data_IF_170506589669
#
_entry.id   IF_170506589669
#
_cell.length_a   1.000
_cell.length_b   1.000
_cell.length_c   1.000
_cell.angle_alpha   90.00
_cell.angle_beta   90.00
_cell.angle_gamma   90.00
#
_symmetry.space_group_name_H-M   'P 1'
#
loop_
_entity.id
_entity.type
_entity.pdbx_description
1 polymer ?
#
# COMPACT_ATOMS: atom_id res chain seq x y z
N UNK A 1 54.10 46.02 -25.58
CA UNK A 1 53.84 46.83 -24.26
C UNK A 1 52.38 46.50 -24.59
N UNK A 2 51.49 45.77 -23.75
CA UNK A 2 50.22 45.58 -23.42
C UNK A 2 49.92 45.21 -22.19
N UNK A 3 49.43 46.42 -21.37
CA UNK A 3 49.16 46.12 -20.28
C UNK A 3 47.92 46.58 -19.99
N UNK A 4 46.71 45.91 -18.79
CA UNK A 4 45.51 46.25 -18.09
C UNK A 4 44.30 45.58 -18.74
N UNK A 5 43.94 44.87 -18.03
CA UNK A 5 42.62 43.94 -17.10
C UNK A 5 41.54 45.15 -17.38
N UNK A 6 40.51 45.10 -18.16
CA UNK A 6 39.08 45.34 -17.08
C UNK A 6 38.36 44.27 -16.74
N UNK A 7 37.97 43.90 -15.44
CA UNK A 7 36.84 43.08 -15.56
C UNK A 7 35.22 42.94 -16.14
N UNK A 8 34.94 42.45 -16.77
CA UNK A 8 33.86 42.25 -17.10
C UNK A 8 33.29 40.92 -16.06
N UNK A 9 32.12 41.40 -15.03
CA UNK A 9 31.73 40.08 -13.69
C UNK A 9 30.24 40.38 -14.70
N UNK A 10 30.03 39.50 -14.82
CA UNK A 10 28.54 39.09 -15.43
C UNK A 10 28.12 37.67 -15.50
N UNK A 11 28.69 37.10 -14.06
CA UNK A 11 27.97 35.60 -14.04
C UNK A 11 26.98 35.66 -13.14
N UNK A 12 25.56 35.93 -13.65
CA UNK A 12 24.26 35.31 -13.08
C UNK A 12 23.18 35.59 -13.79
N UNK A 13 22.95 34.40 -14.53
CA UNK A 13 22.03 33.32 -14.73
C UNK A 13 22.11 32.32 -15.06
N UNK A 14 21.26 31.42 -14.10
CA UNK A 14 20.17 31.37 -13.78
C UNK A 14 19.77 29.92 -13.04
N UNK A 15 19.53 30.11 -11.22
CA UNK A 15 19.36 28.77 -10.60
C UNK A 15 18.31 27.70 -11.90
N UNK A 16 19.24 26.90 -12.25
CA UNK A 16 17.72 25.64 -12.56
C UNK A 16 17.11 25.10 -11.37
N UNK A 17 15.76 26.03 -11.21
CA UNK A 17 15.05 24.94 -10.27
C UNK A 17 14.49 23.66 -11.05
N UNK A 18 15.30 22.94 -11.11
CA UNK A 18 14.81 21.46 -10.75
C UNK A 18 13.88 21.59 -9.93
N UNK A 19 12.71 21.59 -10.38
CA UNK A 19 11.56 21.15 -9.97
C UNK A 19 11.45 19.50 -9.95
N UNK A 20 11.87 19.16 -8.88
CA UNK A 20 11.66 17.76 -8.30
C UNK A 20 10.36 17.29 -8.96
N UNK A 21 9.61 16.48 -9.85
CA UNK A 21 8.32 15.66 -9.64
C UNK A 21 8.26 15.94 -8.84
N UNK A 22 7.24 15.72 -7.64
CA UNK A 22 6.57 15.40 -6.98
C UNK A 22 6.04 14.32 -7.56
N UNK A 23 6.27 13.14 -7.40
CA UNK A 23 5.88 12.15 -7.95
C UNK A 23 4.67 12.06 -6.88
N UNK A 24 3.41 12.50 -7.22
CA UNK A 24 2.12 12.35 -7.00
C UNK A 24 1.80 10.59 -6.37
N UNK A 25 2.56 10.07 -5.24
CA UNK A 25 1.58 8.82 -5.42
C UNK A 25 0.41 8.83 -5.36
N UNK A 26 -0.09 7.86 -6.51
CA UNK A 26 -1.33 7.58 -6.27
C UNK A 26 -1.92 6.65 -5.23
N UNK A 27 -3.03 7.36 -4.38
CA UNK A 27 -3.07 6.36 -3.24
C UNK A 27 -3.69 4.86 -3.54
N UNK A 28 -2.88 4.17 -2.99
CA UNK A 28 -3.10 2.43 -2.95
C UNK A 28 -4.01 2.33 -1.51
N UNK A 29 -5.36 1.31 -2.24
CA UNK A 29 -6.44 1.02 -1.37
C UNK A 29 -5.88 -0.85 -1.26
N UNK A 30 -5.73 -1.43 -0.32
CA UNK A 30 -5.82 -2.68 0.11
C UNK A 30 -6.98 -3.61 0.19
N UNK A 31 -6.92 -4.60 -0.40
CA UNK A 31 -7.90 -5.75 -0.18
C UNK A 31 -7.45 -7.20 0.11
N UNK A 32 -8.39 -7.74 0.95
CA UNK A 32 -8.48 -9.30 0.96
C UNK A 32 -9.69 -9.41 0.68
N UNK A 33 -9.62 -10.75 -0.11
CA UNK A 33 -10.60 -11.72 -0.76
C UNK A 33 -9.86 -13.43 -0.25
N UNK A 34 -10.87 -13.17 0.49
CA UNK A 34 -11.23 -14.89 0.87
C UNK A 34 -12.43 -15.71 0.11
N UNK A 35 -12.05 -16.95 -0.68
CA UNK A 35 -12.98 -17.93 -1.51
C UNK A 35 -13.24 -19.25 -0.76
N UNK A 36 -14.38 -19.80 -0.68
CA UNK A 36 -14.62 -20.80 -0.20
C UNK A 36 -14.46 -22.04 -1.03
N UNK A 37 -14.93 -23.22 -0.49
CA UNK A 37 -14.62 -24.04 -1.43
C UNK A 37 -16.03 -24.51 -2.60
N UNK A 38 -16.92 -23.49 -1.92
CA UNK A 38 -17.91 -23.77 -2.38
C UNK A 38 -17.97 -22.26 -3.57
N UNK A 39 -16.88 -21.57 -3.71
CA UNK A 39 -16.76 -20.55 -4.90
C UNK A 39 -17.28 -19.20 -4.37
N UNK A 40 -17.52 -19.26 -2.84
CA UNK A 40 -18.19 -17.62 -2.72
C UNK A 40 -17.24 -16.78 -2.27
N UNK A 41 -17.41 -15.81 -2.42
CA UNK A 41 -15.96 -14.80 -2.32
C UNK A 41 -16.51 -13.75 -1.30
N UNK A 42 -15.56 -13.24 0.06
CA UNK A 42 -15.95 -12.27 0.71
C UNK A 42 -14.75 -11.66 0.21
N UNK A 43 -14.85 -9.83 0.30
CA UNK A 43 -14.04 -8.81 -0.07
C UNK A 43 -14.11 -8.41 0.76
N UNK A 44 -12.98 -7.38 1.47
CA UNK A 44 -12.71 -6.48 2.83
C UNK A 44 -11.80 -5.72 2.33
N UNK A 45 -12.22 -4.22 2.28
CA UNK A 45 -11.05 -3.23 2.20
C UNK A 45 -10.33 -3.12 3.52
N UNK A 46 -9.10 -2.97 3.51
CA UNK A 46 -8.16 -3.01 4.63
C UNK A 46 -8.44 -1.53 4.83
N UNK A 47 -7.84 -1.58 6.32
CA UNK A 47 -7.34 -0.68 7.11
C UNK A 47 -6.04 0.24 6.06
N UNK A 48 -5.71 1.46 6.15
CA UNK A 48 -4.77 2.51 5.39
C UNK A 48 -3.31 1.81 6.05
N UNK A 49 -3.53 1.87 7.54
CA UNK A 49 -2.43 1.21 8.44
C UNK A 49 -2.02 -0.12 8.59
N UNK A 50 -3.09 -0.93 7.83
CA UNK A 50 -3.10 -2.33 7.61
C UNK A 50 -1.74 -2.78 6.43
N UNK A 51 -0.81 -3.60 7.47
CA UNK A 51 0.75 -3.85 6.45
C UNK A 51 -0.42 -5.23 5.94
N UNK A 52 -0.26 -5.02 4.66
CA UNK A 52 -0.65 -6.12 3.84
C UNK A 52 0.43 -7.83 3.41
N UNK A 53 1.50 -7.55 4.19
CA UNK A 53 2.48 -8.46 3.85
C UNK A 53 2.63 -9.21 5.17
N UNK A 54 2.27 -8.58 6.54
CA UNK A 54 1.85 -8.98 7.59
C UNK A 54 0.90 -9.88 7.42
N UNK A 55 0.11 -9.41 7.01
CA UNK A 55 -1.19 -10.34 6.62
C UNK A 55 -1.13 -11.42 5.60
N UNK A 56 -0.62 -11.22 4.95
CA UNK A 56 -0.61 -12.45 4.31
C UNK A 56 0.47 -13.43 4.94
N UNK A 57 1.42 -13.11 5.97
CA UNK A 57 1.60 -14.14 6.52
C UNK A 57 1.25 -14.70 7.75
N UNK A 58 0.28 -14.03 8.64
CA UNK A 58 -0.63 -14.03 9.57
C UNK A 58 -1.31 -15.01 9.25
N UNK A 59 -1.85 -15.50 7.63
CA UNK A 59 -3.12 -15.94 7.01
C UNK A 59 -2.36 -17.20 6.87
N UNK A 60 -1.15 -17.40 6.47
CA UNK A 60 -0.14 -18.75 6.33
C UNK A 60 0.15 -19.33 6.79
N UNK A 61 0.65 -18.55 8.24
CA UNK A 61 0.40 -18.99 9.87
C UNK A 61 -0.37 -19.47 10.50
N UNK A 62 -1.34 -18.94 10.04
CA UNK A 62 -3.00 -19.05 10.76
C UNK A 62 -3.24 -20.34 10.22
N UNK A 63 -3.14 -20.35 9.04
CA UNK A 63 -3.82 -22.23 8.77
C UNK A 63 -2.84 -23.59 9.05
N UNK A 64 -1.70 -23.13 9.29
CA UNK A 64 -0.82 -24.43 10.21
C UNK A 64 -1.15 -24.53 11.63
N UNK A 65 -1.63 -23.44 12.24
CA UNK A 65 -2.16 -23.00 13.48
C UNK A 65 -3.27 -23.54 14.01
N UNK A 66 -4.52 -23.53 13.11
CA UNK A 66 -5.36 -23.88 12.77
C UNK A 66 -6.43 -22.35 13.65
N UNK A 67 -5.65 -21.25 13.59
CA UNK A 67 -5.76 -20.05 14.64
C UNK A 67 -6.65 -19.11 14.20
N UNK A 68 -6.69 -17.96 14.58
CA UNK A 68 -8.19 -16.74 14.34
C UNK A 68 -7.02 -15.97 14.46
N UNK A 69 -7.22 -14.88 13.22
CA UNK A 69 -6.45 -14.00 12.69
C UNK A 69 -7.44 -12.69 12.86
N UNK A 70 -6.86 -11.40 13.56
CA UNK A 70 -7.17 -10.47 13.09
C UNK A 70 -7.16 -9.47 11.89
N UNK A 71 -7.88 -9.33 11.62
CA UNK A 71 -7.18 -8.46 10.19
C UNK A 71 -8.44 -6.90 10.33
N UNK A 72 -7.45 -5.35 10.64
CA UNK A 72 -8.61 -4.22 10.54
C UNK A 72 -8.97 -4.02 9.01
N UNK A 73 -9.98 -3.90 9.20
CA UNK A 73 -10.87 -2.97 7.53
C UNK A 73 -11.39 -2.27 7.78
N UNK A 74 -12.18 -1.87 6.56
CA UNK A 74 -13.10 -0.52 6.78
C UNK A 74 -14.34 -1.00 6.45
N UNK A 75 -15.35 -1.06 7.21
CA UNK A 75 -16.93 -0.77 7.19
C UNK A 75 -17.71 -0.23 7.49
N UNK A 76 -18.37 0.24 6.49
CA UNK A 76 -19.40 1.58 6.57
C UNK A 76 -18.78 2.95 6.94
N UNK A 77 -17.00 2.84 6.56
CA UNK A 77 -16.68 4.16 6.69
C UNK A 77 -15.66 4.08 7.95
N UNK A 78 -15.99 3.00 8.76
CA UNK A 78 -15.14 3.11 10.36
C UNK A 78 -14.13 2.16 9.92
N UNK A 79 -13.25 2.17 10.70
CA UNK A 79 -12.09 1.10 10.99
C UNK A 79 -12.90 -0.09 12.12
N UNK A 80 -12.77 -1.37 11.68
CA UNK A 80 -13.44 -2.45 12.04
C UNK A 80 -12.06 -3.43 12.30
N UNK A 81 -12.65 -4.01 13.18
CA UNK A 81 -11.33 -5.58 13.75
C UNK A 81 -12.20 -6.89 13.29
N UNK A 82 -11.92 -7.35 12.16
CA UNK A 82 -12.67 -8.49 12.05
C UNK A 82 -11.60 -9.43 12.08
N UNK A 83 -12.31 -10.63 13.04
CA UNK A 83 -11.80 -11.80 13.01
C UNK A 83 -11.91 -12.93 12.32
N UNK A 84 -11.13 -13.37 11.82
CA UNK A 84 -11.18 -14.48 10.45
C UNK A 84 -10.99 -15.85 11.33
N UNK A 85 -11.64 -16.86 11.48
CA UNK A 85 -11.03 -18.47 11.46
C UNK A 85 -10.47 -18.71 10.32
N UNK A 86 -8.78 -19.07 10.70
CA UNK A 86 -8.46 -19.82 9.80
C UNK A 86 -7.90 -20.94 9.77
N UNK A 87 -8.86 -22.13 9.40
CA UNK A 87 -8.69 -23.28 9.23
C UNK A 87 -9.20 -24.39 8.44
N UNK A 88 -8.34 -25.72 8.02
CA UNK A 88 -8.01 -25.98 7.06
C UNK A 88 -9.97 -26.13 6.73
N UNK A 89 -9.96 -26.15 5.41
CA UNK A 89 -11.46 -26.46 4.79
C UNK A 89 -12.69 -25.23 4.40
N UNK A 90 -11.94 -24.21 5.53
CA UNK A 90 -12.81 -22.93 6.01
C UNK A 90 -12.88 -22.17 4.87
N UNK A 91 -11.59 -21.35 4.14
CA UNK A 91 -11.24 -21.37 2.83
C UNK A 91 -10.59 -22.40 2.36
N UNK A 92 -11.19 -21.62 0.87
CA UNK A 92 -10.09 -22.70 -0.03
C UNK A 92 -9.06 -22.18 -1.07
N UNK A 93 -9.26 -20.47 -0.67
CA UNK A 93 -7.90 -19.91 -1.03
C UNK A 93 -7.93 -18.21 -0.57
N UNK A 94 -6.89 -17.37 -0.45
CA UNK A 94 -6.85 -15.71 -0.07
C UNK A 94 -6.10 -15.16 -0.87
N UNK A 95 -6.39 -14.22 -1.04
CA UNK A 95 -5.95 -12.86 -2.10
C UNK A 95 -5.51 -12.08 -1.18
N UNK A 96 -4.45 -10.98 -0.73
CA UNK A 96 -3.99 -9.32 -0.67
C UNK A 96 -3.90 -9.24 -1.98
N UNK A 97 -4.73 -7.52 -1.95
CA UNK A 97 -4.40 -7.06 -3.52
C UNK A 97 -4.49 -5.46 -3.13
N UNK A 98 -4.08 -4.51 -4.25
CA UNK A 98 -3.99 -3.06 -4.35
C UNK A 98 -4.94 -2.97 -5.42
N UNK A 99 -5.23 -1.46 -4.99
CA UNK A 99 -5.81 -0.88 -6.34
C UNK A 99 -5.67 0.66 -6.23
N UNK A 100 -5.09 1.11 -7.24
CA UNK A 100 -5.06 2.57 -6.71
C UNK A 100 -6.30 3.36 -7.36
N UNK A 101 -6.63 4.15 -6.10
CA UNK A 101 -7.62 4.82 -6.19
C UNK A 101 -7.43 6.41 -7.07
N UNK A 102 -8.35 6.35 -8.04
CA UNK A 102 -8.29 8.16 -8.38
C UNK A 102 -8.85 8.97 -7.72
N UNK A 103 -8.10 10.11 -7.36
CA UNK A 103 -8.53 10.99 -6.57
C UNK A 103 -9.66 11.99 -7.04
#
# INVERSE_FOLDING_TARGET
MHTRRIHSAVRRLLYAHRVDPVLEEVPMVHYLRLVSDSGRELNYRLHHDADPDSIQTWLAEGVRAQAFVNVPIVMDGQVEITTLAVQPGRWAAWMVFHVAQPL
#
